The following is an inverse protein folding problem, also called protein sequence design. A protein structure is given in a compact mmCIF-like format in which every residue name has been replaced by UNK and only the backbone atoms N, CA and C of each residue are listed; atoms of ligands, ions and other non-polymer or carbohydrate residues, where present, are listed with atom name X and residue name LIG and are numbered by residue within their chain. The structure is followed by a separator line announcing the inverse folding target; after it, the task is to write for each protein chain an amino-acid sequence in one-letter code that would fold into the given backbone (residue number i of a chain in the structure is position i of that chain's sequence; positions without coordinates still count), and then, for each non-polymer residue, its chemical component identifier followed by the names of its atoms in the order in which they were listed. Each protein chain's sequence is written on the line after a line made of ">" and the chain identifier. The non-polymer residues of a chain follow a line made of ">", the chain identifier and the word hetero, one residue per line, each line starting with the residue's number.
data_IF_151530661090
#
_entry.id   IF_151530661090
#
_cell.length_a   1.000
_cell.length_b   1.000
_cell.length_c   1.000
_cell.angle_alpha   90.00
_cell.angle_beta   90.00
_cell.angle_gamma   90.00
#
_symmetry.space_group_name_H-M   'P 1'
#
loop_
_entity.id
_entity.type
_entity.pdbx_description
1 polymer ?
#
# COMPACT_ATOMS: atom_id res chain seq x y z
N UNK A 1 -9.17 -1.97 11.35
CA UNK A 1 -9.77 -2.28 9.90
C UNK A 1 -8.38 -1.89 8.73
N UNK A 2 -7.62 -2.95 7.91
CA UNK A 2 -7.57 -2.51 6.38
C UNK A 2 -8.12 -3.00 5.44
N UNK A 3 -8.24 -2.22 4.56
CA UNK A 3 -8.86 -1.53 3.39
C UNK A 3 -7.42 -1.73 2.45
N UNK A 4 -7.40 -2.69 1.79
CA UNK A 4 -6.47 -2.71 0.47
C UNK A 4 -7.21 -2.72 -0.63
N UNK A 5 -7.00 -1.81 -1.74
CA UNK A 5 -7.18 -1.23 -2.96
C UNK A 5 -6.56 -1.78 -4.14
N UNK A 6 -6.29 -2.66 -4.46
CA UNK A 6 -5.37 -3.05 -5.37
C UNK A 6 -5.70 -3.41 -7.08
N UNK A 7 -4.35 -2.86 -7.53
CA UNK A 7 -4.93 -2.26 -9.10
C UNK A 7 -3.43 -2.62 -10.08
N UNK A 8 -3.51 -2.72 -10.95
CA UNK A 8 -2.40 -2.59 -12.18
C UNK A 8 -2.15 -1.75 -13.09
N UNK A 9 -1.15 -1.08 -13.04
CA UNK A 9 -0.79 0.53 -13.93
C UNK A 9 0.18 -0.68 -15.09
N UNK A 10 0.28 0.60 -16.18
CA UNK A 10 1.61 0.40 -17.49
C UNK A 10 2.88 0.35 -16.71
N UNK A 11 3.70 0.30 -17.60
CA UNK A 11 4.62 0.90 -16.46
C UNK A 11 4.54 2.49 -16.98
N UNK A 12 4.90 3.05 -16.09
CA UNK A 12 5.68 4.36 -15.19
C UNK A 12 6.79 5.10 -15.95
N UNK A 13 6.75 5.77 -17.39
CA UNK A 13 7.98 6.50 -17.60
C UNK A 13 8.99 7.31 -16.80
N UNK A 14 9.97 7.12 -16.07
CA UNK A 14 10.73 7.73 -15.00
C UNK A 14 10.88 9.09 -15.85
N UNK A 15 10.91 9.92 -15.33
CA UNK A 15 11.14 11.81 -15.24
C UNK A 15 12.98 11.87 -15.10
N UNK A 16 13.63 12.07 -15.96
CA UNK A 16 15.34 11.98 -15.33
C UNK A 16 16.04 10.55 -15.46
N UNK A 17 16.14 10.78 -14.85
CA UNK A 17 17.79 9.40 -14.03
C UNK A 17 17.08 8.51 -13.29
N UNK A 18 15.94 8.51 -12.78
CA UNK A 18 15.12 7.91 -11.36
C UNK A 18 14.85 6.48 -12.14
N UNK A 19 14.45 4.95 -11.65
CA UNK A 19 14.44 4.09 -11.91
C UNK A 19 12.69 4.19 -12.28
N UNK A 20 11.89 3.09 -12.82
CA UNK A 20 10.72 3.61 -12.94
C UNK A 20 10.47 2.75 -11.93
N UNK A 21 9.21 3.19 -11.07
CA UNK A 21 8.55 2.52 -9.92
C UNK A 21 7.89 1.01 -10.25
N UNK A 22 8.09 -0.15 -9.76
CA UNK A 22 7.60 -1.07 -9.86
C UNK A 22 6.00 -1.38 -9.25
N UNK A 23 6.21 -0.27 -7.59
CA UNK A 23 4.65 -0.22 -6.88
C UNK A 23 4.51 1.43 -7.09
N UNK A 24 3.53 1.89 -7.25
CA UNK A 24 2.70 2.93 -6.31
C UNK A 24 1.93 2.97 -5.06
N UNK A 25 2.23 3.26 -3.81
CA UNK A 25 1.27 3.23 -2.66
C UNK A 25 0.59 4.63 -2.72
N UNK A 26 -0.68 4.18 -2.66
CA UNK A 26 -1.50 5.61 -2.66
C UNK A 26 -2.66 5.54 -1.12
N UNK A 27 -1.97 6.94 -0.22
CA UNK A 27 -2.89 7.00 1.04
C UNK A 27 -3.56 8.15 1.24
N UNK A 28 -3.72 8.86 -0.22
CA UNK A 28 -4.47 10.63 -0.19
C UNK A 28 -4.03 11.17 0.76
N UNK A 29 -2.58 11.19 0.79
CA UNK A 29 -1.86 12.09 1.04
C UNK A 29 -1.99 11.95 2.71
N UNK A 30 -1.88 10.85 2.93
CA UNK A 30 -2.06 10.63 4.83
C UNK A 30 -3.79 10.48 5.04
N UNK A 31 -4.31 11.01 4.23
CA UNK A 31 -5.92 10.95 4.86
C UNK A 31 -6.73 9.71 5.01
N UNK A 32 -6.37 8.76 4.38
CA UNK A 32 -6.93 7.08 3.92
C UNK A 32 -6.38 6.03 4.89
N UNK A 33 -5.32 6.73 5.73
CA UNK A 33 -4.89 5.71 7.07
C UNK A 33 -3.64 6.34 7.71
N UNK A 34 -3.89 5.86 9.03
CA UNK A 34 -2.12 6.03 9.77
C UNK A 34 -1.34 6.34 9.17
N UNK A 35 -0.09 6.75 9.06
CA UNK A 35 0.83 7.10 8.45
C UNK A 35 1.83 5.85 8.81
N UNK A 36 1.80 5.48 10.31
CA UNK A 36 2.76 3.89 10.44
C UNK A 36 2.60 3.13 9.45
N UNK A 37 1.13 2.51 9.00
CA UNK A 37 0.33 1.98 7.96
C UNK A 37 0.92 2.24 6.37
N UNK A 38 1.13 3.03 6.36
CA UNK A 38 1.89 3.32 4.92
C UNK A 38 3.68 3.30 4.71
N UNK A 39 3.97 3.58 6.03
CA UNK A 39 5.47 3.19 6.67
C UNK A 39 5.69 2.12 6.08
N UNK A 40 4.56 1.29 6.65
CA UNK A 40 4.95 -0.32 7.15
C UNK A 40 5.49 -1.11 5.60
N UNK A 41 3.99 -0.53 4.92
CA UNK A 41 4.19 -1.20 3.36
C UNK A 41 5.34 -0.41 2.56
N UNK A 42 5.82 0.42 2.41
CA UNK A 42 6.98 1.37 1.79
C UNK A 42 8.70 0.50 2.55
N UNK A 43 8.60 0.36 4.22
CA UNK A 43 9.05 -0.50 4.36
C UNK A 43 9.37 -2.39 4.40
N UNK A 44 8.35 -2.54 4.00
CA UNK A 44 8.01 -3.60 3.37
C UNK A 44 8.65 -4.29 2.10
N UNK A 45 8.59 -2.99 0.96
CA UNK A 45 8.55 -3.17 0.08
C UNK A 45 10.40 -3.18 -0.52
N UNK A 46 10.55 -2.06 0.68
CA UNK A 46 11.75 -1.66 0.04
C UNK A 46 12.91 -2.77 0.49
N UNK A 47 12.67 -3.38 1.58
CA UNK A 47 13.57 -4.59 1.92
C UNK A 47 13.28 -5.85 0.85
N UNK A 48 12.67 -5.94 0.17
CA UNK A 48 12.07 -6.77 -0.94
C UNK A 48 12.84 -6.24 -2.40
N UNK A 49 13.88 -5.50 -1.99
CA UNK A 49 14.17 -4.69 -3.35
C UNK A 49 13.55 -4.10 -4.45
N UNK A 50 12.41 -3.31 -4.07
CA UNK A 50 11.62 -2.89 -5.12
C UNK A 50 11.23 -1.52 -5.06
N UNK A 51 11.54 -1.14 -5.82
CA UNK A 51 11.28 0.42 -6.46
C UNK A 51 10.01 0.61 -6.82
N UNK A 52 9.64 1.62 -5.57
CA UNK A 52 8.77 2.36 -4.83
C UNK A 52 8.20 3.86 -5.15
N UNK A 53 6.96 4.36 -5.58
CA UNK A 53 6.59 5.43 -5.42
C UNK A 53 5.35 5.91 -4.45
N UNK A 54 5.22 7.11 -4.03
CA UNK A 54 4.24 7.72 -3.45
C UNK A 54 3.27 8.49 -3.56
N UNK A 55 2.07 8.54 -3.64
CA UNK A 55 1.24 8.96 -3.81
C UNK A 55 0.89 9.60 -5.49
N UNK A 56 1.87 9.40 -6.69
CA UNK A 56 2.32 9.65 -7.46
C UNK A 56 2.44 9.02 -8.77
N UNK A 57 1.77 8.72 -9.86
CA UNK A 57 1.39 9.76 -10.29
C UNK A 57 -0.53 8.95 -9.61
N UNK A 58 -1.03 7.75 -8.65
CA UNK A 58 -2.01 7.59 -8.27
C UNK A 58 -1.67 8.08 -6.78
N UNK A 59 -2.41 8.55 -6.59
CA UNK A 59 -2.70 8.99 -4.30
C UNK A 59 -3.93 8.05 -3.76
N UNK A 60 -4.62 7.29 -4.71
CA UNK A 60 -5.82 7.06 -4.23
C UNK A 60 -7.40 7.43 -4.61
N UNK A 61 -7.85 6.81 -5.09
CA UNK A 61 -9.20 7.46 -5.52
C UNK A 61 -10.50 6.52 -5.36
N UNK A 62 -11.89 6.64 -5.43
CA UNK A 62 -12.76 6.72 -5.56
C UNK A 62 -13.23 5.76 -3.61
N UNK A 63 -12.68 4.59 -4.36
CA UNK A 63 -12.75 3.62 -3.23
C UNK A 63 -11.86 4.04 -1.77
N UNK A 64 -10.97 4.39 -2.00
CA UNK A 64 -10.52 5.20 -0.85
C UNK A 64 -11.33 6.52 0.06
N UNK A 65 -11.85 7.12 -0.78
CA UNK A 65 -12.49 8.36 -0.48
C UNK A 65 -13.86 8.12 -0.16
N UNK A 66 -14.09 6.87 -0.08
CA UNK A 66 -15.58 6.49 0.23
C UNK A 66 -15.76 5.50 1.05
N UNK A 67 -15.07 4.63 1.25
CA UNK A 67 -14.35 3.33 2.65
C UNK A 67 -13.59 3.77 3.51
N UNK A 68 -12.55 4.48 3.56
CA UNK A 68 -11.57 4.62 4.29
C UNK A 68 -11.91 5.73 5.12
N UNK A 69 -12.01 5.06 6.55
CA UNK A 69 -12.41 6.41 7.48
C UNK A 69 -11.34 6.15 8.56
N UNK A 70 -10.22 6.96 8.87
CA UNK A 70 -9.31 6.30 9.94
C UNK A 70 -9.61 6.66 11.04
N UNK A 71 -10.50 7.64 11.22
CA UNK A 71 -11.20 8.24 12.87
C UNK A 71 -12.27 6.76 13.28
N UNK A 72 -12.96 6.62 12.30
CA UNK A 72 -13.45 5.12 12.43
C UNK A 72 -12.81 3.75 12.17
N UNK A 73 -11.39 3.92 12.36
CA UNK A 73 -10.58 3.03 12.38
C UNK A 73 -10.71 1.74 11.42
N UNK A 74 -10.97 2.33 9.73
CA UNK A 74 -10.98 1.92 9.13
C UNK A 74 -9.75 2.33 7.76
N UNK A 75 -8.64 1.57 7.49
CA UNK A 75 -7.46 2.57 7.25
C UNK A 75 -7.27 1.65 5.80
N UNK A 76 -7.60 2.68 4.80
CA UNK A 76 -7.13 2.45 3.28
C UNK A 76 -5.78 2.59 2.47
N UNK A 77 -5.54 2.03 1.97
CA UNK A 77 -4.59 1.98 0.77
C UNK A 77 -4.47 1.17 -0.08
N UNK A 78 -4.12 2.19 -1.10
CA UNK A 78 -4.35 1.89 -2.83
C UNK A 78 -2.72 1.26 -3.82
N UNK A 79 -2.88 0.21 -4.13
CA UNK A 79 -1.28 -0.06 -4.46
C UNK A 79 -1.51 -0.71 -6.06
N UNK A 80 -0.90 0.19 -6.57
CA UNK A 80 -0.83 -0.03 -8.00
C UNK A 80 0.16 -1.06 -8.41
N UNK A 81 0.56 -2.12 -9.67
CA UNK A 81 1.41 -2.75 -9.55
C UNK A 81 1.60 -2.49 -10.86
N UNK A 82 3.29 -2.13 -11.60
CA UNK A 82 3.58 -2.47 -12.76
C UNK A 82 3.32 -3.95 -13.32
N UNK A 83 2.28 -3.69 -14.17
CA UNK A 83 2.01 -5.32 -15.14
C UNK A 83 3.19 -5.56 -16.04
N UNK A 84 4.21 -4.71 -16.24
CA UNK A 84 5.45 -5.68 -16.76
C UNK A 84 6.26 -6.77 -15.68
N UNK A 85 5.62 -6.28 -14.23
CA UNK A 85 6.78 -7.43 -13.68
C UNK A 85 6.11 -8.91 -13.31
N UNK A 86 4.80 -9.05 -14.07
CA UNK A 86 4.01 -10.24 -13.97
C UNK A 86 3.55 -10.51 -14.72
N UNK A 87 2.98 -9.64 -16.01
CA UNK A 87 3.14 -10.35 -17.11
C UNK A 87 3.99 -10.65 -18.17
N UNK A 88 3.37 -11.49 -19.14
CA UNK A 88 4.49 -11.49 -20.46
C UNK A 88 4.42 -10.15 -21.48
N UNK A 89 5.58 -10.19 -22.29
CA UNK A 89 5.88 -9.00 -23.44
C UNK A 89 5.08 -8.60 -23.84
N UNK A 90 3.95 -9.36 -24.14
CA UNK A 90 2.70 -8.58 -25.19
C UNK A 90 1.57 -7.96 -23.97
N UNK A 91 1.49 -8.60 -23.19
CA UNK A 91 0.62 -8.08 -21.48
C UNK A 91 -0.55 -9.25 -22.10
N UNK A 92 -0.20 -10.23 -22.98
CA UNK A 92 -1.87 -10.85 -23.22
C UNK A 92 -1.70 -11.74 -21.70
N UNK A 93 -0.77 -12.12 -21.55
CA UNK A 93 -0.76 -13.44 -20.27
C UNK A 93 0.13 -13.70 -18.75
N UNK A 94 0.09 -14.05 -17.96
CA UNK A 94 0.66 -14.28 -17.20
C UNK A 94 2.21 -14.52 -17.09
N UNK A 95 2.71 -14.19 -17.13
CA UNK A 95 4.71 -13.81 -17.80
C UNK A 95 5.24 -14.70 -16.13
N UNK A 96 6.29 -15.02 -16.16
CA UNK A 96 7.22 -15.49 -15.07
C UNK A 96 7.13 -14.98 -13.75
N UNK A 97 7.35 -13.68 -13.61
CA UNK A 97 7.14 -12.74 -12.26
C UNK A 97 5.98 -12.93 -11.49
N UNK A 98 4.69 -13.86 -12.17
CA UNK A 98 3.42 -13.33 -11.13
C UNK A 98 3.62 -15.14 -9.83
N UNK A 99 4.45 -15.91 -9.64
CA UNK A 99 4.30 -16.34 -8.68
C UNK A 99 5.46 -15.60 -7.78
N UNK A 100 6.10 -15.04 -8.03
CA UNK A 100 6.96 -14.15 -7.12
C UNK A 100 6.55 -12.96 -6.43
N UNK A 101 4.93 -12.45 -7.69
CA UNK A 101 4.24 -10.97 -7.11
C UNK A 101 3.07 -11.97 -5.83
N UNK A 102 2.68 -12.63 -6.58
CA UNK A 102 1.83 -13.30 -5.29
C UNK A 102 2.16 -13.56 -3.88
N UNK A 103 3.57 -14.66 -4.14
CA UNK A 103 4.19 -14.28 -2.54
C UNK A 103 4.52 -12.99 -2.20
N UNK A 104 5.00 -11.94 -2.79
CA UNK A 104 5.26 -10.92 -1.93
C UNK A 104 3.80 -10.13 -1.47
N UNK A 105 2.86 -10.68 -2.09
CA UNK A 105 1.63 -9.89 -1.61
C UNK A 105 1.12 -10.37 -0.52
N UNK A 106 1.03 -11.40 -0.91
CA UNK A 106 0.76 -12.32 0.75
C UNK A 106 1.44 -12.11 1.75
N UNK A 107 2.96 -11.86 1.56
CA UNK A 107 3.60 -11.60 3.04
C UNK A 107 3.65 -9.99 3.19
N UNK A 108 3.05 -9.46 2.10
CA UNK A 108 2.78 -7.74 2.50
C UNK A 108 1.54 -7.43 3.22
N UNK A 109 0.25 -8.41 2.77
CA UNK A 109 -0.71 -8.69 3.68
C UNK A 109 -0.68 -9.11 4.66
N UNK A 110 -0.04 -10.01 5.33
CA UNK A 110 0.74 -10.62 6.73
C UNK A 110 1.38 -9.41 7.32
N UNK A 111 2.43 -8.37 6.85
CA UNK A 111 3.12 -7.93 7.38
C UNK A 111 1.55 -6.65 7.94
N UNK A 112 0.84 -5.92 7.10
CA UNK A 112 0.23 -5.04 6.75
C UNK A 112 -1.22 -5.33 8.21
N UNK A 113 -1.02 -6.83 8.21
CA UNK A 113 -2.58 -7.29 8.95
C UNK A 113 -1.55 -7.29 10.16
N UNK A 114 -0.38 -7.39 11.19
CA UNK A 114 0.60 -7.04 12.02
C UNK A 114 0.59 -5.59 12.13
N UNK A 115 1.09 -5.04 11.64
CA UNK A 115 1.13 -3.61 11.96
C UNK A 115 -0.58 -2.92 12.28
N UNK A 116 -1.46 -3.05 11.79
CA UNK A 116 -2.80 -3.21 11.89
C UNK A 116 -3.47 -3.69 13.35
N UNK A 117 -3.14 -4.51 14.01
CA UNK A 117 -2.73 -4.85 15.61
C UNK A 117 -2.33 -3.93 15.94
N UNK A 118 -0.80 -3.96 15.64
CA UNK A 118 -0.26 -2.75 16.89
C UNK A 118 -1.31 -1.47 16.64
N UNK A 119 -1.56 -0.74 16.30
CA UNK A 119 -2.36 0.44 15.86
C UNK A 119 -3.30 0.20 16.23
N UNK A 120 -4.00 -0.62 16.81
CA UNK A 120 -5.54 -1.11 17.27
C UNK A 120 -5.39 -0.97 19.33
N UNK A 121 -3.75 -1.62 19.22
CA UNK A 121 -3.32 -1.59 20.38
C UNK A 121 -3.27 -0.68 21.09
N UNK A 122 -2.75 0.57 20.74
CA UNK A 122 -1.78 1.70 20.84
C UNK A 122 -3.39 2.91 20.47
N UNK A 123 -4.19 2.79 20.07
CA UNK A 123 -5.53 3.43 19.76
C UNK A 123 -6.40 3.02 21.13
N UNK A 124 -6.39 1.99 21.47
CA UNK A 124 -7.17 1.46 22.60
C UNK A 124 -6.55 1.83 23.95
N UNK A 125 -4.86 1.88 24.39
CA UNK A 125 -4.92 2.55 25.31
C UNK A 125 -4.74 3.92 25.29
N UNK A 126 -5.22 4.99 24.14
CA UNK A 126 -5.38 6.22 24.51
C UNK A 126 -6.11 7.15 25.74
N UNK A 127 -7.63 5.84 25.48
CA UNK A 127 -8.81 5.74 26.00
C UNK A 127 -8.76 6.48 27.80
N UNK A 128 -8.30 5.76 28.36
CA UNK A 128 -7.98 5.72 29.55
C UNK A 128 -6.90 7.47 30.28
N UNK A 129 -6.13 7.94 29.12
CA UNK A 129 -5.97 9.33 29.97
C UNK A 129 -6.89 10.67 30.34
N UNK A 130 -7.93 10.98 29.42
CA UNK A 130 -8.61 11.83 29.37
C UNK A 130 -10.12 11.96 30.13
N UNK A 131 -10.09 10.43 31.26
CA UNK A 131 -11.11 10.58 32.12
C UNK A 131 -10.62 11.16 33.64
N UNK A 132 -9.30 11.45 33.81
CA UNK A 132 -8.84 11.90 35.03
C UNK A 132 -8.53 12.95 35.00
N UNK A 133 -9.44 13.59 34.66
CA UNK A 133 -9.15 15.60 34.82
C UNK A 133 -10.81 16.06 34.92
#
# INVERSE_FOLDING_TARGET
>A
AVLLDLHSMPTIRPRGAALPPEFVVGDRFGAACHGSLSAAVFSFLHRHDRVVAHNRPYSGGYVLERHADPKAGIHGLQLEIDRAIYLDRDGANLGPGMGKLVNLLVDLVRAMAAQATILGDMSSGQGWSEAAK
#
